data_IF_943819043307
#
_entry.id   IF_943819043307
#
_cell.length_a   1.000
_cell.length_b   1.000
_cell.length_c   1.000
_cell.angle_alpha   90.00
_cell.angle_beta   90.00
_cell.angle_gamma   90.00
#
_symmetry.space_group_name_H-M   'P 1'
#
loop_
_entity.id
_entity.type
_entity.pdbx_description
1 polymer ?
#
# COMPACT_ATOMS: atom_id res chain seq x y z
N UNK A 1 -7.85 12.94 4.71
CA UNK A 1 -6.84 12.15 3.35
C UNK A 1 -7.51 10.84 3.28
N UNK A 2 -7.46 10.32 2.08
CA UNK A 2 -8.47 9.59 1.40
C UNK A 2 -7.53 8.07 2.27
N UNK A 3 -6.45 8.17 1.80
CA UNK A 3 -5.77 6.85 2.26
C UNK A 3 -4.65 6.92 3.30
N UNK A 4 -3.69 6.18 3.66
CA UNK A 4 -2.37 6.22 4.74
C UNK A 4 -1.71 5.12 3.94
N UNK A 5 -0.04 5.93 3.59
CA UNK A 5 0.92 5.15 2.87
C UNK A 5 2.26 5.09 3.55
N UNK A 6 2.64 3.70 3.47
CA UNK A 6 4.30 3.20 4.59
C UNK A 6 4.54 2.46 3.64
N UNK A 7 6.03 1.75 4.47
CA UNK A 7 6.65 0.70 3.93
C UNK A 7 8.09 1.46 3.23
N UNK A 8 8.16 2.88 2.86
CA UNK A 8 9.53 3.02 2.50
C UNK A 8 10.72 2.88 3.95
N UNK A 9 11.73 1.77 3.01
CA UNK A 9 12.59 2.00 4.21
C UNK A 9 13.54 2.63 5.04
N UNK A 10 13.67 4.27 3.63
CA UNK A 10 14.28 5.39 4.58
C UNK A 10 13.47 6.55 5.62
N UNK A 11 11.65 6.14 5.31
CA UNK A 11 10.99 6.80 5.42
C UNK A 11 11.14 8.47 5.08
N UNK A 12 11.49 8.43 3.77
CA UNK A 12 11.04 9.32 3.22
C UNK A 12 10.07 9.58 1.99
N UNK A 13 9.44 8.02 1.39
CA UNK A 13 8.88 8.35 0.12
C UNK A 13 9.28 7.99 -0.87
N UNK A 14 10.52 8.31 -1.02
CA UNK A 14 11.37 7.77 -2.00
C UNK A 14 11.97 6.67 -2.22
N UNK A 15 12.08 5.83 -1.31
CA UNK A 15 12.72 4.35 -1.38
C UNK A 15 11.65 3.31 -1.40
N UNK A 16 13.05 1.95 -1.45
CA UNK A 16 12.64 0.75 -2.12
C UNK A 16 13.09 0.05 -1.37
N UNK A 17 13.09 -1.58 -1.65
CA UNK A 17 13.16 -3.02 -1.24
C UNK A 17 14.96 -2.55 -2.47
N UNK A 18 15.25 -2.17 -3.31
CA UNK A 18 16.33 -2.63 -4.43
C UNK A 18 15.62 -3.37 -5.51
N UNK A 19 14.59 -3.40 -5.62
CA UNK A 19 14.21 -4.05 -6.94
C UNK A 19 12.41 -3.51 -7.06
N UNK A 20 12.20 -4.16 -7.91
CA UNK A 20 10.40 -3.54 -8.67
C UNK A 20 9.73 -4.83 -8.99
N UNK A 21 8.60 -5.23 -8.80
CA UNK A 21 7.41 -6.03 -9.33
C UNK A 21 6.53 -5.45 -10.64
N UNK A 22 6.34 -6.64 -11.09
CA UNK A 22 5.21 -6.54 -12.03
C UNK A 22 3.98 -5.80 -11.47
N UNK A 23 3.39 -5.09 -11.94
CA UNK A 23 2.16 -4.39 -11.26
C UNK A 23 0.66 -5.33 -11.57
N UNK A 24 0.21 -6.15 -10.40
CA UNK A 24 -0.86 -6.92 -10.59
C UNK A 24 -2.18 -5.95 -10.55
N UNK A 25 -2.85 -5.59 -11.45
CA UNK A 25 -3.89 -4.81 -11.22
C UNK A 25 -4.42 -4.65 -13.24
N UNK A 26 -5.75 -4.51 -13.20
CA UNK A 26 -5.97 -5.35 -14.65
C UNK A 26 -5.82 -4.04 -15.77
N UNK A 27 -5.51 -2.97 -15.33
CA UNK A 27 -4.96 -1.67 -16.50
C UNK A 27 -3.50 -2.06 -16.90
N UNK A 28 -2.85 -3.45 -16.37
CA UNK A 28 -1.80 -3.51 -16.62
C UNK A 28 -1.51 -5.27 -16.87
N UNK A 29 -3.19 -5.65 -17.30
CA UNK A 29 -3.17 -6.88 -18.24
C UNK A 29 -3.38 -7.89 -16.99
N UNK A 30 -3.37 -8.08 -16.02
CA UNK A 30 -3.19 -8.83 -14.45
C UNK A 30 -4.55 -8.91 -13.81
N UNK A 31 -5.28 -9.28 -13.94
CA UNK A 31 -6.92 -9.89 -13.51
C UNK A 31 -6.78 -9.68 -12.19
N UNK A 32 -7.65 -8.31 -12.02
CA UNK A 32 -7.60 -7.87 -10.30
C UNK A 32 -8.85 -7.70 -10.05
N UNK A 33 -9.81 -7.56 -9.54
CA UNK A 33 -11.33 -7.20 -9.55
C UNK A 33 -11.48 -6.48 -7.83
N UNK A 34 -10.61 -6.58 -7.08
CA UNK A 34 -10.58 -6.02 -6.07
C UNK A 34 -10.49 -4.47 -6.36
N UNK A 35 -11.61 -3.82 -4.98
CA UNK A 35 -11.89 -2.54 -5.37
C UNK A 35 -11.61 -1.95 -4.49
N UNK A 36 -11.19 -0.88 -4.36
CA UNK A 36 -10.32 0.16 -3.05
C UNK A 36 -11.36 0.82 -2.75
N UNK A 37 -11.99 -0.15 -1.70
CA UNK A 37 -12.81 0.16 -0.49
C UNK A 37 -12.44 1.03 0.70
N UNK A 38 -12.98 1.39 1.54
CA UNK A 38 -12.30 1.38 2.54
C UNK A 38 -11.65 0.27 3.38
N UNK A 39 -10.55 0.46 4.13
CA UNK A 39 -9.75 -0.66 4.92
C UNK A 39 -9.21 -1.83 3.48
N UNK A 40 -8.76 -1.49 2.23
CA UNK A 40 -8.29 -2.57 1.40
C UNK A 40 -6.76 -1.65 1.20
N UNK A 41 -5.86 -2.70 1.43
CA UNK A 41 -4.68 -2.35 1.31
C UNK A 41 -4.45 -2.93 -0.52
N UNK A 42 -3.41 -1.71 -0.88
CA UNK A 42 -3.07 -1.83 -1.93
C UNK A 42 -1.44 -0.85 -2.11
N UNK A 43 -0.87 -2.01 -3.72
CA UNK A 43 0.41 -0.86 -3.53
C UNK A 43 0.96 0.17 -3.93
N UNK A 44 1.58 0.83 -3.62
CA UNK A 44 2.11 2.08 -3.83
C UNK A 44 3.13 2.05 -5.38
N UNK A 45 3.26 2.89 -6.61
CA UNK A 45 4.00 2.82 -7.33
C UNK A 45 4.08 4.15 -8.06
N UNK A 46 4.96 4.55 -9.22
CA UNK A 46 5.61 5.71 -9.68
C UNK A 46 4.33 5.54 -10.62
N UNK A 47 4.56 6.22 -11.85
CA UNK A 47 3.66 6.37 -12.96
C UNK A 47 4.35 5.04 -13.79
N UNK A 48 4.98 4.57 -13.46
CA UNK A 48 5.39 3.52 -14.48
C UNK A 48 4.66 2.15 -14.11
N UNK A 49 3.85 1.26 -14.60
CA UNK A 49 3.01 0.03 -14.20
C UNK A 49 3.68 -0.38 -13.51
N UNK A 50 5.00 -0.94 -13.58
CA UNK A 50 6.07 -2.35 -13.09
C UNK A 50 6.53 -1.56 -12.10
N UNK A 51 6.74 -0.45 -11.34
CA UNK A 51 7.55 0.46 -10.30
C UNK A 51 7.29 -0.31 -9.06
N UNK A 52 6.14 -1.03 -8.49
CA UNK A 52 5.93 -1.30 -7.06
C UNK A 52 7.01 -1.96 -6.33
N UNK A 53 7.13 -1.56 -4.86
CA UNK A 53 8.45 -2.37 -4.22
C UNK A 53 8.02 -2.47 -3.42
N UNK A 54 7.87 -1.72 -2.03
CA UNK A 54 7.79 -1.89 -0.55
C UNK A 54 6.74 -1.17 -0.09
N UNK A 55 6.55 0.47 -0.75
CA UNK A 55 5.71 0.82 -0.45
C UNK A 55 3.98 0.87 -0.57
N UNK A 56 3.40 0.93 0.47
CA UNK A 56 1.33 -0.01 -0.22
C UNK A 56 1.01 1.22 0.94
N UNK A 57 -0.45 0.84 0.60
CA UNK A 57 -1.12 2.25 1.39
C UNK A 57 -2.59 1.46 1.83
N UNK A 58 -3.26 2.00 2.86
CA UNK A 58 -4.42 1.77 3.24
C UNK A 58 -5.47 2.61 3.42
N UNK A 59 -6.99 1.99 2.28
CA UNK A 59 -7.68 2.57 1.93
C UNK A 59 -8.48 3.39 3.27
N UNK A 60 -8.40 4.55 3.73
CA UNK A 60 -9.72 4.97 4.62
C UNK A 60 -11.06 5.57 4.09
N UNK A 61 -11.09 5.74 2.63
CA UNK A 61 -12.14 6.19 1.92
C UNK A 61 -12.34 5.35 0.87
N UNK A 62 -13.78 5.10 0.68
CA UNK A 62 -13.86 4.52 -0.54
C UNK A 62 -12.87 5.16 -1.97
N UNK A 63 -12.34 4.74 -3.02
CA UNK A 63 -11.70 4.96 -3.96
C UNK A 63 -11.50 4.75 -4.90
N UNK A 64 -12.64 4.79 -5.99
CA UNK A 64 -13.09 4.13 -7.24
C UNK A 64 -12.26 4.55 -8.46
N UNK A 65 -11.57 5.53 -8.34
CA UNK A 65 -10.63 6.40 -9.59
C UNK A 65 -9.54 5.20 -9.38
N UNK A 66 -9.15 4.34 -8.75
CA UNK A 66 -7.77 3.65 -8.24
C UNK A 66 -8.04 2.12 -8.72
N UNK A 67 -9.43 1.71 -8.62
CA UNK A 67 -10.03 0.70 -9.11
C UNK A 67 -9.35 0.06 -10.62
N UNK A 68 -8.70 -1.00 -10.85
CA UNK A 68 -7.76 -1.44 -12.22
C UNK A 68 -6.52 -0.66 -12.82
N UNK A 69 -6.45 0.25 -11.72
CA UNK A 69 -5.03 1.08 -12.05
C UNK A 69 -3.92 0.94 -10.96
N UNK A 70 -4.10 0.24 -10.14
CA UNK A 70 -3.50 -0.05 -8.43
C UNK A 70 -3.79 -1.25 -7.90
N UNK A 71 -2.31 -1.94 -7.76
CA UNK A 71 -2.43 -3.14 -7.49
C UNK A 71 -3.14 -3.66 -5.60
N UNK A 72 -4.36 -3.72 -5.60
CA UNK A 72 -4.87 -3.95 -4.17
C UNK A 72 -5.07 -5.32 -4.22
N UNK A 73 -4.49 -5.98 -2.62
CA UNK A 73 -4.53 -7.23 -2.22
C UNK A 73 -4.45 -7.62 -1.13
N UNK A 74 -5.07 -7.04 -0.33
CA UNK A 74 -5.37 -7.56 1.06
C UNK A 74 -7.00 -6.23 1.76
N UNK A 75 -7.23 -6.54 3.23
CA UNK A 75 -8.28 -5.92 3.37
C UNK A 75 -8.11 -5.98 4.97
N UNK A 76 -8.07 -5.13 5.26
CA UNK A 76 -8.25 -5.07 7.03
C UNK A 76 -9.31 -5.92 7.89
N UNK A 77 -8.72 -6.48 8.09
CA UNK A 77 -10.25 -7.53 9.18
C UNK A 77 -10.28 -6.74 10.90
N UNK A 78 -9.50 -6.03 11.56
CA UNK A 78 -9.29 -5.27 12.51
C UNK A 78 -8.55 -3.55 12.56
N UNK A 79 -9.04 -3.00 13.67
CA UNK A 79 -7.75 -1.91 13.65
C UNK A 79 -8.05 -0.57 12.87
N UNK A 80 -9.40 -0.85 12.04
CA UNK A 80 -9.62 0.51 11.04
C UNK A 80 -9.02 1.97 12.19
N UNK A 81 -9.86 1.97 13.38
CA UNK A 81 -9.49 3.50 14.57
C UNK A 81 -8.20 3.58 14.22
N UNK A 82 -7.24 2.63 14.13
CA UNK A 82 -5.77 3.10 14.36
C UNK A 82 -5.44 3.71 12.87
N UNK A 83 -6.45 3.20 11.59
CA UNK A 83 -6.41 4.13 10.39
C UNK A 83 -6.79 5.54 10.40
N UNK A 84 -8.20 5.86 10.88
CA UNK A 84 -8.29 6.97 11.39
C UNK A 84 -7.53 7.65 11.94
N UNK A 85 -6.94 7.31 13.28
CA UNK A 85 -6.32 8.63 14.06
C UNK A 85 -5.19 8.45 12.92
N UNK A 86 -4.48 7.82 12.60
CA UNK A 86 -3.18 8.18 11.48
C UNK A 86 -3.47 9.55 10.57
N UNK A 87 -4.69 8.80 9.74
CA UNK A 87 -4.98 10.15 9.04
C UNK A 87 -5.67 11.15 9.75
N UNK A 88 -5.63 11.39 10.88
CA UNK A 88 -6.25 12.98 11.57
C UNK A 88 -4.95 13.41 12.00
N UNK A 89 -3.45 12.77 12.09
CA UNK A 89 -2.24 13.74 12.30
C UNK A 89 -2.26 14.98 11.44
N UNK A 90 -1.74 15.74 12.11
CA UNK A 90 -1.06 16.96 11.48
C UNK A 90 0.17 16.42 10.11
N UNK A 91 -0.04 16.87 9.61
CA UNK A 91 0.61 16.76 7.90
C UNK A 91 1.16 18.05 7.56
N UNK A 92 2.54 17.99 6.86
CA UNK A 92 3.25 19.17 6.48
C UNK A 92 2.74 19.13 4.68
N UNK A 93 2.88 20.53 3.77
CA UNK A 93 2.89 20.50 2.66
C UNK A 93 2.58 19.59 1.43
N UNK A 94 3.90 18.43 2.08
CA UNK A 94 3.88 16.86 1.07
C UNK A 94 2.96 16.11 1.86
N UNK A 95 1.61 16.09 2.68
CA UNK A 95 1.35 14.95 3.11
C UNK A 95 2.10 13.60 4.18
N UNK A 96 3.00 14.37 4.45
CA UNK A 96 3.77 13.98 5.35
C UNK A 96 3.67 14.03 6.70
N UNK A 97 3.65 13.12 7.79
CA UNK A 97 3.15 13.47 9.12
C UNK A 97 4.23 14.29 9.46
N UNK A 98 3.74 15.11 10.74
CA UNK A 98 4.78 15.85 11.21
C UNK A 98 5.75 15.50 12.29
N UNK A 99 4.89 14.38 13.09
CA UNK A 99 5.43 13.59 14.03
C UNK A 99 5.56 12.03 13.26
N UNK A 100 6.49 11.16 13.24
CA UNK A 100 6.77 10.03 12.54
C UNK A 100 5.99 8.92 13.31
N UNK A 101 5.15 8.41 12.56
CA UNK A 101 3.88 7.27 12.42
C UNK A 101 5.15 6.21 12.22
N UNK A 102 5.43 5.10 13.40
CA UNK A 102 6.32 4.31 12.92
C UNK A 102 5.58 2.75 13.07
N UNK A 103 5.65 1.85 11.86
CA UNK A 103 5.11 0.60 12.13
C UNK A 103 6.54 0.08 13.15
N UNK A 104 6.61 -0.75 14.76
CA UNK A 104 7.47 -1.09 15.08
C UNK A 104 7.83 -2.34 15.27
N UNK A 105 6.82 -3.14 14.80
CA UNK A 105 6.63 -4.94 14.57
C UNK A 105 5.69 -5.41 13.35
N UNK A 106 6.08 -6.04 12.27
CA UNK A 106 5.16 -6.41 11.22
C UNK A 106 5.76 -7.60 11.10
N UNK A 107 4.55 -8.87 11.58
CA UNK A 107 4.74 -9.96 11.06
C UNK A 107 3.44 -10.73 10.20
N UNK A 108 3.92 -12.00 9.65
CA UNK A 108 3.18 -12.45 8.38
C UNK A 108 2.59 -13.73 8.55
N UNK A 109 1.96 -14.19 8.80
CA UNK A 109 1.37 -15.49 8.70
C UNK A 109 0.72 -16.26 7.84
N UNK A 110 2.25 -16.93 7.51
CA UNK A 110 1.34 -17.84 6.37
C UNK A 110 0.97 -19.47 6.15
N UNK A 111 0.21 -19.58 7.43
CA UNK A 111 -0.48 -20.73 7.85
C UNK A 111 0.47 -21.61 6.92
N UNK A 112 1.33 -21.88 6.93
CA UNK A 112 2.18 -23.38 6.48
C UNK A 112 2.69 -23.09 4.91
N UNK A 113 2.15 -22.18 4.20
CA UNK A 113 1.75 -22.29 2.91
C UNK A 113 3.65 -21.32 2.80
N UNK A 114 4.36 -22.10 1.93
CA UNK A 114 5.62 -21.44 0.67
C UNK A 114 5.15 -20.63 -0.02
N UNK A 115 5.43 -19.60 -0.07
CA UNK A 115 5.39 -18.75 -1.64
C UNK A 115 6.67 -18.28 -2.18
N UNK A 116 6.28 -18.57 -3.58
CA UNK A 116 7.35 -18.08 -4.57
C UNK A 116 7.37 -16.81 -4.12
N UNK A 117 8.96 -16.41 -4.63
CA UNK A 117 9.33 -15.23 -4.89
C UNK A 117 8.23 -14.44 -6.29
N UNK A 118 8.19 -12.93 -5.73
CA UNK A 118 7.22 -12.31 -6.59
C UNK A 118 8.05 -11.99 -8.39
N UNK A 119 7.19 -12.34 -8.93
CA UNK A 119 7.79 -11.91 -10.44
C UNK A 119 8.30 -10.29 -10.09
N UNK A 120 9.89 -10.21 -10.51
CA UNK A 120 10.20 -8.74 -10.56
C UNK A 120 10.59 -8.26 -12.06
N UNK A 121 10.11 -7.05 -12.06
CA UNK A 121 10.05 -6.20 -13.56
C UNK A 121 11.95 -6.23 -13.92
#
# INVERSE_FOLDING_TARGET
>A
GFMIQGGCPQGTGMGGPGYSIKGEFTGNGFKNDLKHDRGVLSMARTMAPNSAGSQFFIMHENSPHLDGQYAAFGKLIEGEETVDKICAVRTDYNDRPRTPQVMKKVTVETFGVEYPEPEKA
#
